data_IF_316673019889
#
_entry.id   IF_316673019889
#
_cell.length_a   1.000
_cell.length_b   1.000
_cell.length_c   1.000
_cell.angle_alpha   90.00
_cell.angle_beta   90.00
_cell.angle_gamma   90.00
#
_symmetry.space_group_name_H-M   'P 1'
#
loop_
_entity.id
_entity.type
_entity.pdbx_description
1 polymer ?
#
# COMPACT_ATOMS: atom_id res chain seq x y z
N UNK A 1 20.90 7.84 17.01
CA UNK A 1 20.31 9.04 16.86
C UNK A 1 20.66 8.97 15.28
N UNK A 2 19.27 9.01 14.26
CA UNK A 2 18.91 9.04 13.09
C UNK A 2 20.08 9.78 11.94
N UNK A 3 20.80 9.55 11.17
CA UNK A 3 21.27 10.66 11.00
C UNK A 3 20.45 11.65 9.93
N UNK A 4 20.94 13.03 9.89
CA UNK A 4 20.16 14.10 9.57
C UNK A 4 19.96 14.10 8.01
N UNK A 5 20.39 13.48 6.85
CA UNK A 5 20.21 13.30 5.89
C UNK A 5 19.20 12.76 5.62
N UNK A 6 19.09 11.15 6.39
CA UNK A 6 17.95 10.36 6.17
C UNK A 6 16.85 10.96 7.05
N UNK A 7 16.92 11.82 8.28
CA UNK A 7 15.98 12.40 9.23
C UNK A 7 14.98 13.04 7.88
N UNK A 8 15.63 14.46 7.36
CA UNK A 8 15.30 14.46 6.24
C UNK A 8 14.41 13.75 5.11
N UNK A 9 14.72 13.29 4.57
CA UNK A 9 14.41 12.27 3.25
C UNK A 9 12.92 11.21 3.98
N UNK A 10 13.40 10.94 5.17
CA UNK A 10 11.39 10.19 5.62
C UNK A 10 10.60 11.16 5.91
N UNK A 11 11.01 12.37 6.23
CA UNK A 11 10.27 13.61 6.22
C UNK A 11 9.79 14.15 5.22
N UNK A 12 10.63 14.27 4.40
CA UNK A 12 10.10 14.75 3.02
C UNK A 12 9.32 14.18 2.12
N UNK A 13 9.68 12.45 2.46
CA UNK A 13 8.85 11.65 1.38
C UNK A 13 7.36 12.01 2.22
N UNK A 14 7.05 11.72 3.70
CA UNK A 14 6.30 11.81 3.98
C UNK A 14 5.04 13.07 3.42
N UNK A 15 5.88 14.44 3.86
CA UNK A 15 5.13 15.14 3.09
C UNK A 15 4.49 15.49 2.19
N UNK A 16 5.26 15.00 1.04
CA UNK A 16 5.14 14.41 -0.25
C UNK A 16 3.63 13.80 -0.17
N UNK A 17 3.72 12.42 0.24
CA UNK A 17 2.88 11.21 0.56
C UNK A 17 1.29 12.07 1.11
N UNK A 18 1.34 12.49 2.14
CA UNK A 18 0.30 13.26 3.04
C UNK A 18 -0.22 14.28 2.16
N UNK A 19 0.53 14.87 1.07
CA UNK A 19 -0.10 16.11 -0.02
C UNK A 19 -0.81 15.29 -1.12
N UNK A 20 -0.17 14.46 -1.36
CA UNK A 20 -0.73 13.62 -2.79
C UNK A 20 -1.95 12.58 -1.97
N UNK A 21 -1.82 12.22 -0.82
CA UNK A 21 -3.20 11.49 -0.67
C UNK A 21 -4.51 12.45 -0.35
N UNK A 22 -4.00 13.78 0.11
CA UNK A 22 -5.42 14.85 0.21
C UNK A 22 -5.40 14.69 -0.82
N UNK A 23 -4.91 15.32 -2.07
CA UNK A 23 -5.22 15.75 -3.60
C UNK A 23 -5.73 14.72 -3.64
N UNK A 24 -5.50 12.96 -3.63
CA UNK A 24 -6.16 11.91 -4.48
C UNK A 24 -7.63 12.39 -3.97
N UNK A 25 -8.02 12.15 -2.78
CA UNK A 25 -8.74 12.14 -1.52
C UNK A 25 -9.93 12.71 -2.57
N UNK A 26 -9.51 14.77 -3.05
CA UNK A 26 -10.45 15.21 -3.52
C UNK A 26 -10.77 15.31 -5.18
N UNK A 27 -9.93 14.77 -5.35
CA UNK A 27 -10.04 14.23 -7.11
C UNK A 27 -10.81 13.22 -7.04
N UNK A 28 -11.04 12.10 -6.43
CA UNK A 28 -12.09 10.86 -6.90
C UNK A 28 -13.39 11.41 -6.98
N UNK A 29 -13.89 10.60 -7.88
CA UNK A 29 -15.41 11.09 -7.94
C UNK A 29 -15.56 9.73 -8.81
N UNK A 30 -17.41 9.43 -8.82
CA UNK A 30 -17.69 8.55 -9.46
C UNK A 30 -17.70 9.04 -11.04
N UNK A 31 -17.46 8.08 -12.23
CA UNK A 31 -17.36 7.75 -13.74
C UNK A 31 -15.58 8.71 -14.09
N UNK A 32 -15.28 8.93 -13.33
CA UNK A 32 -13.37 9.13 -13.46
C UNK A 32 -13.07 7.51 -13.98
N UNK A 33 -12.00 7.47 -14.63
CA UNK A 33 -11.31 6.45 -15.15
C UNK A 33 -10.49 5.80 -14.08
N UNK A 34 -10.27 5.08 -13.97
CA UNK A 34 -9.22 4.58 -13.00
C UNK A 34 -7.91 4.08 -13.38
N UNK A 35 -7.42 4.40 -14.60
CA UNK A 35 -6.61 4.98 -15.25
C UNK A 35 -5.74 6.04 -15.18
N UNK A 36 -6.40 7.17 -15.73
CA UNK A 36 -6.44 8.81 -15.99
C UNK A 36 -6.30 9.02 -14.44
N UNK A 37 -6.86 8.69 -13.32
CA UNK A 37 -6.65 8.99 -12.06
C UNK A 37 -5.17 8.26 -11.31
N UNK A 38 -4.90 7.14 -11.67
CA UNK A 38 -3.37 6.79 -10.80
C UNK A 38 -2.90 7.66 -11.67
N UNK A 39 -2.48 7.70 -13.31
CA UNK A 39 -1.69 8.14 -13.76
C UNK A 39 -1.37 10.02 -13.20
N UNK A 40 -2.61 10.37 -12.81
CA UNK A 40 -2.61 11.74 -12.44
C UNK A 40 -1.90 11.89 -10.73
N UNK A 41 -2.56 11.11 -9.70
CA UNK A 41 -1.54 10.77 -8.38
C UNK A 41 -0.37 10.70 -8.87
N UNK A 42 0.13 9.58 -9.50
CA UNK A 42 1.52 9.40 -9.85
C UNK A 42 2.13 10.41 -10.48
N UNK A 43 1.96 11.43 -11.13
CA UNK A 43 2.63 12.11 -11.75
C UNK A 43 2.63 13.51 -10.62
N UNK A 44 1.96 13.53 -9.79
CA UNK A 44 1.22 14.74 -9.28
C UNK A 44 2.56 14.34 -7.82
N UNK A 45 2.91 12.87 -7.54
CA UNK A 45 4.09 12.96 -6.74
C UNK A 45 5.54 13.17 -7.42
N UNK A 46 6.09 12.73 -8.55
CA UNK A 46 6.93 13.43 -9.23
C UNK A 46 6.95 15.20 -9.55
N UNK A 47 6.14 15.85 -9.66
CA UNK A 47 5.77 17.46 -9.46
C UNK A 47 6.03 18.27 -8.32
N UNK A 48 6.02 16.95 -7.09
CA UNK A 48 6.23 17.46 -5.28
C UNK A 48 7.78 17.15 -5.04
N UNK A 49 8.29 16.58 -6.67
CA UNK A 49 9.94 16.25 -6.05
C UNK A 49 10.20 15.06 -5.14
N UNK A 50 9.51 13.81 -5.13
CA UNK A 50 9.59 12.79 -5.07
C UNK A 50 9.28 11.43 -6.15
N UNK A 51 9.13 10.46 -5.72
CA UNK A 51 8.69 9.30 -6.72
C UNK A 51 7.85 7.87 -6.31
N UNK A 52 7.20 7.24 -6.95
CA UNK A 52 6.39 6.26 -6.50
C UNK A 52 7.35 5.26 -5.61
N UNK A 53 6.69 4.76 -4.36
CA UNK A 53 7.70 3.70 -3.73
C UNK A 53 6.86 2.47 -4.17
N UNK A 54 5.57 2.12 -4.43
CA UNK A 54 4.98 1.54 -5.47
C UNK A 54 3.74 2.11 -6.43
N UNK A 55 3.03 1.08 -7.18
CA UNK A 55 1.94 1.68 -7.76
C UNK A 55 0.60 2.88 -6.56
N UNK A 56 0.21 3.83 -7.46
CA UNK A 56 -1.03 4.33 -6.76
C UNK A 56 -1.93 3.13 -6.96
N UNK A 57 -2.37 2.71 -5.98
CA UNK A 57 -3.39 1.93 -5.56
C UNK A 57 -5.05 2.22 -5.34
N UNK A 58 -5.85 1.81 -6.18
CA UNK A 58 -7.44 2.31 -5.89
C UNK A 58 -8.29 1.10 -5.73
N UNK A 59 -8.27 0.88 -4.58
CA UNK A 59 -9.15 -1.00 -4.45
C UNK A 59 -10.52 -0.01 -3.98
N UNK A 60 -10.90 -0.87 -4.71
CA UNK A 60 -12.90 -0.51 -5.35
C UNK A 60 -13.67 -1.73 -4.16
N UNK A 61 -14.71 -1.13 -3.28
CA UNK A 61 -15.58 -2.22 -2.63
C UNK A 61 -15.42 -3.38 -2.28
N UNK A 62 -14.98 -4.58 -2.55
CA UNK A 62 -14.94 -5.63 -1.85
C UNK A 62 -13.16 -6.18 -2.45
N UNK A 63 -12.98 -5.25 -2.84
CA UNK A 63 -11.38 -5.00 -3.31
C UNK A 63 -10.93 -4.43 -2.70
N UNK A 64 -9.62 -5.40 -1.07
CA UNK A 64 -8.82 -4.61 -0.11
C UNK A 64 -8.08 -4.08 -0.19
N UNK A 65 -6.84 -4.54 -1.46
CA UNK A 65 -5.48 -3.94 -1.63
C UNK A 65 -5.08 -4.66 -3.39
N UNK A 66 -4.09 -4.04 -3.69
CA UNK A 66 -3.31 -4.72 -4.97
C UNK A 66 -3.90 -4.22 -5.98
N UNK A 67 -4.97 -3.52 -6.42
CA UNK A 67 -5.18 -2.96 -7.49
C UNK A 67 -4.79 -1.76 -8.01
N UNK A 68 -4.06 -1.76 -9.00
CA UNK A 68 -3.44 -0.62 -9.65
C UNK A 68 -4.46 -0.72 -11.34
N UNK A 69 -4.37 0.49 -11.72
CA UNK A 69 -5.16 -0.49 -13.45
C UNK A 69 -3.89 -0.77 -14.19
N UNK A 70 -4.38 -1.54 -15.17
CA UNK A 70 -3.26 -1.66 -16.33
C UNK A 70 -3.80 -1.30 -17.87
N UNK A 71 -2.70 -1.26 -18.79
CA UNK A 71 -2.42 -1.00 -20.46
C UNK A 71 -4.05 -1.36 -21.26
N UNK A 72 -4.72 0.05 -21.31
CA UNK A 72 -5.94 -0.06 -21.59
C UNK A 72 -7.21 -0.49 -20.78
N UNK A 73 -7.00 0.20 -19.23
CA UNK A 73 -8.21 -0.24 -18.45
C UNK A 73 -8.88 0.60 -18.82
N UNK A 74 -10.44 0.04 -18.73
CA UNK A 74 -11.50 1.55 -19.15
C UNK A 74 -12.71 1.18 -18.39
N UNK A 75 -11.56 0.67 -16.78
CA UNK A 75 -12.98 0.56 -15.36
C UNK A 75 -12.92 2.21 -15.05
N UNK A 76 -13.93 2.68 -14.35
CA UNK A 76 -14.07 4.07 -14.09
C UNK A 76 -14.83 3.41 -12.37
N UNK A 77 -14.61 4.17 -11.91
CA UNK A 77 -15.06 4.50 -10.16
C UNK A 77 -16.66 4.57 -10.63
N UNK A 78 -17.10 3.79 -10.11
CA UNK A 78 -18.82 3.16 -10.12
C UNK A 78 -19.42 4.74 -9.07
N UNK A 79 -20.62 4.76 -9.38
CA UNK A 79 -21.13 5.38 -7.91
C UNK A 79 -21.34 4.63 -7.06
N UNK A 80 -21.73 4.87 -5.95
CA UNK A 80 -22.20 4.37 -4.38
C UNK A 80 -21.07 3.78 -4.04
N UNK A 81 -19.46 3.87 -4.48
CA UNK A 81 -18.73 3.08 -4.35
C UNK A 81 -17.46 3.82 -3.20
N UNK A 82 -17.90 2.56 -2.74
CA UNK A 82 -16.27 2.80 -1.30
C UNK A 82 -14.60 2.53 -2.11
N UNK A 83 -14.20 3.20 -1.82
CA UNK A 83 -12.68 3.40 -2.95
C UNK A 83 -11.39 3.79 -1.73
N UNK A 84 -10.68 2.98 -1.24
CA UNK A 84 -9.53 2.97 -0.96
C UNK A 84 -8.54 3.47 -2.21
N UNK A 85 -7.60 4.64 -1.68
CA UNK A 85 -6.73 4.88 -2.20
C UNK A 85 -5.40 5.14 -1.71
N UNK A 86 -4.46 4.05 -1.89
CA UNK A 86 -3.53 3.96 -1.14
C UNK A 86 -2.10 4.33 -2.08
N UNK A 87 -0.95 4.96 -1.36
CA UNK A 87 -0.18 6.09 -2.17
C UNK A 87 1.25 5.98 -1.45
N UNK A 88 2.33 5.34 -2.10
CA UNK A 88 3.48 5.58 -1.42
C UNK A 88 4.49 6.35 -2.35
N UNK A 89 5.57 7.06 -1.21
CA UNK A 89 6.45 7.97 -1.85
C UNK A 89 7.58 7.89 -1.09
N UNK A 90 9.21 7.99 -1.67
CA UNK A 90 10.00 7.67 -1.95
C UNK A 90 10.73 8.64 -2.20
N UNK A 91 11.79 8.97 -1.29
CA UNK A 91 13.02 9.93 -1.49
C UNK A 91 14.48 9.28 -1.54
N UNK A 92 15.26 8.95 -2.64
CA UNK A 92 16.27 7.69 -2.51
C UNK A 92 15.94 6.19 -1.85
N UNK A 93 14.95 6.20 -1.82
CA UNK A 93 14.72 4.88 -1.09
C UNK A 93 13.81 5.39 0.25
N UNK A 94 13.97 6.09 0.82
CA UNK A 94 13.42 5.63 2.08
C UNK A 94 11.79 6.15 1.94
N UNK A 95 10.76 5.50 2.12
CA UNK A 95 9.53 5.43 1.62
C UNK A 95 8.57 5.85 3.33
N UNK A 96 7.26 6.71 2.08
CA UNK A 96 6.53 6.95 3.12
C UNK A 96 4.94 6.19 2.73
N UNK A 97 4.33 5.58 3.09
CA UNK A 97 3.40 4.53 3.16
C UNK A 97 2.33 5.42 3.53
N UNK A 98 0.97 5.39 2.34
CA UNK A 98 -0.32 6.38 3.21
C UNK A 98 -1.59 5.79 2.31
N UNK A 99 -2.76 5.66 3.16
CA UNK A 99 -3.90 5.73 2.30
C UNK A 99 -5.18 6.25 2.84
N UNK A 100 -6.27 6.45 1.80
CA UNK A 100 -7.37 6.63 2.37
C UNK A 100 -8.30 6.28 2.13
N UNK A 101 -10.12 5.87 2.47
CA UNK A 101 -10.90 5.71 1.81
C UNK A 101 -12.43 6.65 1.80
N UNK A 102 -12.14 6.64 0.23
CA UNK A 102 -13.63 7.70 -0.39
C UNK A 102 -14.54 6.95 -0.14
N UNK A 103 -15.64 7.01 0.44
CA UNK A 103 -17.13 6.52 0.51
C UNK A 103 -18.00 7.74 -0.58
N UNK A 104 -18.75 7.40 -1.28
CA UNK A 104 -19.77 7.78 -2.13
C UNK A 104 -21.58 6.82 -2.01
N UNK A 105 -21.29 6.45 -0.92
CA UNK A 105 -22.57 5.73 -0.38
C UNK A 105 -22.32 6.28 0.96
N UNK A 106 -23.40 7.04 1.82
CA UNK A 106 -23.13 6.98 3.27
C UNK A 106 -23.38 5.50 3.98
N UNK A 107 -23.79 4.65 3.39
CA UNK A 107 -24.09 3.48 3.73
C UNK A 107 -22.95 2.85 5.11
N UNK A 108 -21.63 3.25 4.29
CA UNK A 108 -20.64 3.01 4.62
C UNK A 108 -19.79 3.64 5.49
N UNK A 109 -20.43 5.24 6.17
CA UNK A 109 -19.93 6.15 6.67
C UNK A 109 -19.17 5.70 8.04
N UNK A 110 -20.43 4.80 8.83
CA UNK A 110 -19.60 4.13 9.87
C UNK A 110 -18.63 2.94 9.86
N UNK A 111 -18.42 2.62 8.94
CA UNK A 111 -17.48 1.40 8.46
C UNK A 111 -15.78 2.37 8.29
N UNK A 112 -15.90 3.79 7.46
CA UNK A 112 -15.21 4.56 7.35
C UNK A 112 -14.62 4.93 8.67
N UNK A 113 -15.69 5.73 9.55
CA UNK A 113 -15.43 6.01 10.79
C UNK A 113 -14.84 5.20 12.01
N UNK A 114 -15.44 3.51 11.38
CA UNK A 114 -14.14 2.51 12.54
C UNK A 114 -13.06 2.44 12.37
N UNK A 115 -12.99 2.54 10.91
CA UNK A 115 -11.42 2.09 10.52
C UNK A 115 -10.28 3.30 10.63
N UNK A 116 -10.99 4.45 10.50
CA UNK A 116 -10.09 5.75 10.70
C UNK A 116 -10.28 5.62 12.88
N UNK A 117 -11.09 5.56 13.35
CA UNK A 117 -10.83 5.79 15.03
C UNK A 117 -10.10 4.20 14.91
N UNK A 118 -9.60 2.99 14.91
CA UNK A 118 -8.96 2.59 15.05
C UNK A 118 -7.40 2.52 14.30
N UNK A 119 -7.04 3.36 13.24
CA UNK A 119 -5.66 3.97 12.97
C UNK A 119 -5.29 4.97 14.21
N UNK A 120 -6.33 6.17 14.00
CA UNK A 120 -5.70 6.87 15.41
C UNK A 120 -5.78 6.34 16.99
N UNK A 121 -6.31 5.28 17.22
CA UNK A 121 -6.18 4.72 18.37
C UNK A 121 -4.90 3.70 18.21
N UNK A 122 -4.62 2.97 17.47
CA UNK A 122 -3.46 2.25 17.10
C UNK A 122 -1.73 3.67 17.22
N UNK A 123 -2.41 4.76 16.35
CA UNK A 123 -1.25 5.59 16.22
C UNK A 123 -0.82 6.36 17.96
N UNK A 124 -2.25 6.61 18.64
CA UNK A 124 -1.66 7.31 20.09
C UNK A 124 -1.16 6.04 20.82
N UNK A 125 -1.08 4.59 20.56
CA UNK A 125 0.08 4.06 21.69
C UNK A 125 1.05 3.78 21.23
N UNK A 126 1.34 3.95 20.16
CA UNK A 126 2.55 3.19 19.54
C UNK A 126 3.35 3.93 20.12
N UNK A 127 5.11 3.36 20.51
CA UNK A 127 5.53 3.89 21.41
C UNK A 127 6.97 2.82 21.47
N UNK A 128 8.46 2.88 21.29
CA UNK A 128 9.44 1.47 21.33
C UNK A 128 8.90 0.60 22.57
N UNK A 129 9.07 -0.37 22.22
CA UNK A 129 8.84 -2.02 23.13
C UNK A 129 7.72 -1.94 23.60
N UNK A 130 6.50 -1.47 22.60
CA UNK A 130 5.12 -1.84 22.67
C UNK A 130 5.15 -3.14 21.78
N UNK A 131 4.31 -4.10 21.90
CA UNK A 131 3.90 -5.28 21.76
C UNK A 131 3.13 -5.30 20.15
N UNK A 132 3.24 -5.96 18.96
CA UNK A 132 2.64 -5.50 17.86
C UNK A 132 1.28 -6.09 18.35
N UNK A 133 1.15 -7.23 18.96
CA UNK A 133 -0.23 -7.86 19.73
C UNK A 133 -1.52 -7.05 20.18
N UNK A 134 -0.45 -5.86 21.05
CA UNK A 134 -1.21 -4.81 21.50
C UNK A 134 -1.56 -4.14 20.89
N UNK A 135 -0.76 -3.67 19.48
CA UNK A 135 -1.61 -2.99 18.78
C UNK A 135 -2.62 -3.27 17.93
N UNK A 136 -2.56 -4.56 17.44
CA UNK A 136 -3.69 -5.75 17.55
C UNK A 136 -4.76 -5.71 17.96
N UNK A 137 -4.33 -5.59 19.19
CA UNK A 137 -5.74 -5.86 20.31
C UNK A 137 -7.04 -4.26 19.96
N UNK A 138 -6.08 -3.24 20.16
CA UNK A 138 -6.44 -1.85 19.99
C UNK A 138 -7.51 -1.96 18.54
N UNK A 139 -6.54 -1.85 17.80
CA UNK A 139 -7.45 -2.11 16.12
C UNK A 139 -8.58 -2.79 15.72
N UNK A 140 -8.33 -3.99 16.66
CA UNK A 140 -9.85 -4.96 16.75
C UNK A 140 -10.86 -4.51 17.30
N UNK A 141 -10.38 -4.41 18.79
CA UNK A 141 -11.17 -3.27 19.55
C UNK A 141 -12.38 -2.18 18.91
N UNK A 142 -11.68 -1.33 18.53
CA UNK A 142 -11.92 -0.38 17.73
C UNK A 142 -13.19 -0.38 16.55
N UNK A 143 -12.98 -1.31 15.37
CA UNK A 143 -13.80 -2.23 14.42
C UNK A 143 -14.96 -2.68 14.70
N UNK A 144 -14.39 -3.01 15.81
CA UNK A 144 -15.73 -4.28 16.35
C UNK A 144 -16.51 -3.61 16.92
N UNK A 145 -16.25 -2.46 18.03
CA UNK A 145 -17.40 -1.57 18.51
C UNK A 145 -18.08 -0.88 17.79
N UNK A 146 -17.89 -0.65 16.20
CA UNK A 146 -18.84 -0.17 15.22
C UNK A 146 -19.70 -1.83 14.36
N UNK A 147 -19.54 -2.48 15.15
CA UNK A 147 -20.04 -3.67 14.78
C UNK A 147 -19.16 -4.29 12.73
N UNK A 148 -18.27 -4.37 12.99
CA UNK A 148 -17.52 -4.52 11.84
C UNK A 148 -16.73 -5.26 12.32
N UNK A 149 -15.71 -6.19 11.05
CA UNK A 149 -14.52 -6.85 11.26
C UNK A 149 -13.61 -6.18 10.68
N UNK A 150 -12.24 -6.51 11.38
CA UNK A 150 -11.21 -6.68 11.64
C UNK A 150 -10.45 -7.38 9.85
N UNK A 151 -9.77 -7.44 9.15
CA UNK A 151 -9.10 -8.33 8.21
C UNK A 151 -8.29 -8.85 8.82
N UNK A 152 -8.14 -9.57 9.33
CA UNK A 152 -7.28 -10.54 9.96
C UNK A 152 -5.57 -10.98 9.28
N UNK A 153 -6.26 -11.19 8.37
CA UNK A 153 -4.82 -11.64 7.31
C UNK A 153 -3.99 -10.05 6.57
N UNK A 154 -4.39 -9.24 6.61
CA UNK A 154 -3.98 -7.72 6.32
C UNK A 154 -3.11 -6.99 7.52
N UNK A 155 -2.33 -6.09 7.25
CA UNK A 155 -1.68 -6.10 8.63
C UNK A 155 -0.53 -4.69 7.69
N UNK A 156 -0.82 -4.16 8.85
CA UNK A 156 0.78 -3.07 8.84
C UNK A 156 2.04 -3.45 8.78
N UNK A 157 3.12 -3.15 8.46
CA UNK A 157 4.43 -3.14 8.38
C UNK A 157 5.55 -2.48 8.96
N UNK A 158 7.05 -2.92 9.12
CA UNK A 158 7.84 -2.30 9.19
C UNK A 158 8.57 -1.86 7.73
N UNK A 159 9.11 -0.77 7.28
CA UNK A 159 9.41 -0.09 6.30
C UNK A 159 11.13 0.40 6.23
N UNK A 160 11.42 -0.70 5.07
CA UNK A 160 13.15 0.25 5.34
C UNK A 160 13.40 1.03 4.19
N UNK A 161 14.92 1.20 3.96
CA UNK A 161 15.34 1.75 2.85
C UNK A 161 15.38 1.00 1.61
N UNK A 162 14.32 0.95 0.35
CA UNK A 162 14.10 0.62 -0.70
C UNK A 162 13.30 -1.19 -0.64
N UNK A 163 13.08 -1.18 0.87
CA UNK A 163 12.25 -2.50 1.32
C UNK A 163 11.25 -1.54 1.99
N UNK A 164 9.84 -1.80 1.80
CA UNK A 164 8.38 -1.59 1.97
C UNK A 164 8.31 -2.55 2.83
N UNK A 165 8.22 -3.78 2.71
CA UNK A 165 7.86 -4.97 3.61
C UNK A 165 9.22 -5.36 4.50
N UNK A 166 9.83 -5.07 5.33
CA UNK A 166 11.19 -5.45 5.90
C UNK A 166 10.83 -5.94 7.07
N UNK A 167 9.40 -6.61 7.40
CA UNK A 167 9.76 -7.88 7.82
C UNK A 167 8.65 -8.52 9.52
N UNK A 168 8.91 -7.01 10.28
CA UNK A 168 7.54 -7.14 11.19
C UNK A 168 6.27 -6.96 10.68
N UNK A 169 5.18 -7.39 11.12
CA UNK A 169 3.95 -7.44 10.64
C UNK A 169 3.10 -6.68 11.86
N UNK A 170 2.72 -6.27 11.75
CA UNK A 170 1.29 -5.05 12.85
C UNK A 170 0.13 -5.52 12.82
N UNK A 171 -0.49 -6.85 13.38
CA UNK A 171 -1.61 -7.03 12.96
C UNK A 171 -2.93 -6.34 13.78
N UNK A 172 -3.83 -6.18 12.24
CA UNK A 172 -5.06 -6.18 12.67
C UNK A 172 -6.08 -6.45 14.15
N UNK A 173 -5.54 -8.01 14.57
CA UNK A 173 -6.40 -8.58 15.17
C UNK A 173 -4.99 -8.50 15.96
N UNK A 174 -5.80 -9.51 17.49
CA UNK A 174 -4.99 -9.86 18.43
C UNK A 174 -4.01 -10.93 18.21
N UNK A 175 -2.64 -10.76 18.15
CA UNK A 175 -1.88 -12.01 17.63
C UNK A 175 -1.48 -12.26 19.19
N UNK A 176 -1.88 -13.70 19.70
CA UNK A 176 -1.51 -14.08 20.71
C UNK A 176 0.13 -15.14 20.77
N UNK A 177 0.51 -15.18 19.63
CA UNK A 177 1.63 -15.98 19.41
C UNK A 177 2.80 -14.75 18.86
N UNK A 178 2.63 -13.90 18.76
CA UNK A 178 3.57 -12.45 18.12
C UNK A 178 4.31 -11.94 19.64
N UNK A 179 5.79 -12.49 19.22
CA UNK A 179 6.32 -11.81 20.06
C UNK A 179 7.25 -10.33 19.68
N UNK A 180 6.66 -10.26 18.44
CA UNK A 180 7.33 -9.34 17.61
C UNK A 180 7.12 -7.75 18.62
N UNK A 181 7.84 -6.57 18.81
CA UNK A 181 8.20 -5.39 19.29
C UNK A 181 8.38 -4.51 18.19
N UNK A 182 7.73 -3.27 18.70
CA UNK A 182 8.04 -2.22 17.72
C UNK A 182 9.54 -1.44 18.38
N UNK A 183 10.00 -0.99 17.84
CA UNK A 183 11.78 -0.97 17.89
C UNK A 183 12.02 0.67 17.37
N UNK A 184 12.79 1.45 18.56
CA UNK A 184 12.85 2.90 18.03
C UNK A 184 14.14 2.84 17.02
N UNK A 185 14.07 4.15 16.01
CA UNK A 185 14.64 4.43 15.27
C UNK A 185 14.82 3.51 13.47
N UNK A 186 13.11 3.17 13.78
CA UNK A 186 12.74 2.59 12.46
C UNK A 186 11.18 3.02 12.23
N UNK A 187 10.83 2.79 11.02
CA UNK A 187 9.43 3.48 10.27
C UNK A 187 8.90 2.21 9.94
N UNK A 188 7.37 2.60 10.41
CA UNK A 188 6.23 1.54 10.40
C UNK A 188 5.14 2.04 9.70
N UNK A 189 4.52 1.03 8.58
CA UNK A 189 3.09 1.41 8.39
C UNK A 189 2.15 0.98 9.38
N UNK A 190 0.96 1.89 9.99
CA UNK A 190 -0.38 1.05 10.41
C UNK A 190 -1.42 1.24 9.65
N UNK A 191 -1.74 0.29 8.89
CA UNK A 191 -3.06 0.11 8.05
C UNK A 191 -3.83 -0.85 8.81
N UNK A 192 -4.90 -0.34 9.64
CA UNK A 192 -6.22 -0.92 9.81
C UNK A 192 -7.04 -1.19 8.49
N UNK A 193 -7.59 -2.07 8.15
CA UNK A 193 -8.87 -2.93 7.13
C UNK A 193 -10.05 -3.26 7.84
N UNK A 194 -10.80 -2.57 7.43
CA UNK A 194 -12.29 -2.95 8.27
C UNK A 194 -12.81 -3.52 7.38
N UNK A 195 -14.37 -4.48 7.42
CA UNK A 195 -15.58 -4.90 6.61
C UNK A 195 -16.18 -5.30 7.29
N UNK A 196 -17.68 -5.16 6.61
CA UNK A 196 -18.79 -5.86 6.59
C UNK A 196 -18.44 -7.56 6.40
N UNK A 197 -17.98 -7.89 5.55
CA UNK A 197 -17.76 -9.32 5.40
C UNK A 197 -17.20 -10.23 6.53
N UNK A 198 -16.81 -10.85 6.13
CA UNK A 198 -15.90 -12.50 7.05
C UNK A 198 -14.51 -11.64 7.97
N UNK A 199 -13.95 -10.75 7.08
CA UNK A 199 -12.89 -10.38 7.71
C UNK A 199 -11.45 -10.79 7.66
N UNK A 200 -11.58 -11.36 6.51
CA UNK A 200 -10.39 -12.25 5.57
C UNK A 200 -9.90 -11.88 3.97
N UNK A 201 -9.70 -11.99 3.78
CA UNK A 201 -8.70 -11.47 1.94
C UNK A 201 -8.41 -13.18 1.59
N UNK A 202 -8.85 -13.13 -0.20
CA UNK A 202 -8.07 -14.30 -0.84
C UNK A 202 -7.28 -13.38 -1.96
N UNK A 203 -6.40 -13.98 -2.43
CA UNK A 203 -5.96 -14.25 -4.11
C UNK A 203 -6.85 -14.05 -4.46
N UNK A 204 -6.82 -13.13 -5.89
CA UNK A 204 -7.36 -13.00 -6.89
C UNK A 204 -6.68 -13.39 -8.41
N UNK A 205 -7.60 -13.65 -9.24
CA UNK A 205 -7.15 -14.04 -10.24
C UNK A 205 -5.91 -13.09 -10.72
N UNK A 206 -6.46 -11.85 -10.80
CA UNK A 206 -5.29 -10.68 -11.73
C UNK A 206 -4.34 -10.06 -10.80
N UNK A 207 -3.21 -9.97 -11.30
CA UNK A 207 -2.06 -8.92 -11.08
C UNK A 207 -1.42 -8.76 -11.43
N UNK A 208 -1.59 -6.96 -11.31
CA UNK A 208 -0.91 -6.17 -11.62
C UNK A 208 0.05 -5.27 -11.25
N UNK A 209 0.95 -5.93 -10.33
CA UNK A 209 2.13 -5.55 -9.22
C UNK A 209 2.98 -6.37 -9.16
N UNK A 210 4.58 -5.97 -9.15
CA UNK A 210 5.42 -6.91 -9.32
C UNK A 210 6.45 -6.07 -8.52
N UNK A 211 7.31 -7.00 -7.97
CA UNK A 211 8.75 -6.45 -7.13
C UNK A 211 9.58 -7.71 -7.85
N UNK A 212 11.15 -6.92 -7.66
CA UNK A 212 12.18 -7.76 -7.76
C UNK A 212 12.49 -8.15 -7.02
N UNK A 213 13.09 -9.91 -6.83
CA UNK A 213 13.06 -10.71 -5.58
C UNK A 213 14.53 -10.67 -5.78
N UNK A 214 15.53 -11.24 -7.14
CA UNK A 214 16.89 -11.46 -7.25
C UNK A 214 17.34 -11.99 -8.64
N UNK A 215 18.65 -11.42 -8.23
CA UNK A 215 18.99 -11.90 -10.10
C UNK A 215 19.47 -13.25 -10.24
N UNK A 216 18.90 -13.91 -11.34
CA UNK A 216 19.33 -15.14 -12.16
C UNK A 216 19.56 -14.56 -13.78
N UNK A 217 20.42 -15.17 -14.07
CA UNK A 217 21.15 -15.53 -15.73
C UNK A 217 19.21 -15.90 -16.62
N UNK A 218 19.33 -14.73 -17.71
CA UNK A 218 18.25 -14.93 -18.58
C UNK A 218 18.28 -14.91 -19.59
N UNK A 219 18.46 -15.63 -20.51
CA UNK A 219 18.40 -16.64 -22.02
C UNK A 219 18.01 -15.02 -23.23
N UNK A 220 16.43 -15.07 -22.92
CA UNK A 220 15.97 -14.18 -23.52
C UNK A 220 16.16 -12.62 -23.33
N UNK A 221 16.69 -12.39 -24.84
CA UNK A 221 16.89 -10.89 -24.95
C UNK A 221 16.43 -9.68 -24.32
N UNK A 222 14.37 -9.74 -24.79
CA UNK A 222 13.92 -9.12 -24.06
C UNK A 222 13.57 -8.89 -22.73
N UNK A 223 13.71 -10.31 -22.05
CA UNK A 223 13.80 -10.33 -20.16
C UNK A 223 15.14 -9.30 -19.82
N UNK A 224 16.22 -9.74 -20.51
CA UNK A 224 17.34 -8.97 -20.31
C UNK A 224 16.70 -7.42 -20.09
N UNK A 225 16.53 -6.89 -21.14
CA UNK A 225 16.02 -5.04 -21.45
C UNK A 225 15.27 -4.90 -20.13
N UNK A 226 14.17 -5.83 -19.72
CA UNK A 226 12.98 -5.28 -19.17
C UNK A 226 13.88 -5.62 -17.47
N UNK A 227 14.39 -6.59 -17.55
CA UNK A 227 15.30 -6.52 -15.80
C UNK A 227 16.15 -5.14 -15.82
N UNK A 228 16.93 -5.00 -16.12
CA UNK A 228 17.84 -4.28 -16.31
C UNK A 228 16.89 -2.77 -16.16
N UNK A 229 16.25 -2.20 -16.86
CA UNK A 229 15.12 -1.01 -16.34
C UNK A 229 14.35 -1.34 -14.62
N UNK A 230 13.72 -2.42 -14.38
CA UNK A 230 12.86 -2.84 -13.65
C UNK A 230 14.39 -2.28 -12.05
N UNK A 231 15.41 -3.15 -12.72
CA UNK A 231 16.45 -3.22 -11.22
C UNK A 231 16.99 -1.57 -11.31
N UNK A 232 17.07 -0.63 -12.32
CA UNK A 232 18.27 0.25 -12.51
C UNK A 232 16.64 1.77 -11.68
N UNK A 233 15.60 1.33 -11.85
CA UNK A 233 14.29 2.43 -11.92
C UNK A 233 14.03 2.08 -10.53
N UNK A 234 13.20 0.82 -10.20
CA UNK A 234 12.52 0.22 -8.72
C UNK A 234 13.83 -0.22 -7.78
N UNK A 235 14.68 -0.82 -8.11
CA UNK A 235 15.62 -1.43 -6.98
C UNK A 235 14.92 -2.21 -6.09
N UNK A 236 13.72 -2.84 -6.35
CA UNK A 236 13.30 -3.90 -5.50
C UNK A 236 11.48 -3.32 -4.80
N UNK A 237 11.82 -2.21 -5.10
CA UNK A 237 10.26 -1.62 -4.91
C UNK A 237 9.29 -2.15 -5.97
N UNK A 238 7.99 -2.06 -5.42
CA UNK A 238 7.22 -2.48 -6.46
C UNK A 238 6.69 -1.71 -7.27
N UNK A 239 6.19 -2.33 -8.93
CA UNK A 239 6.06 -1.51 -9.56
C UNK A 239 4.77 -2.30 -10.95
N UNK A 240 4.38 -1.19 -11.32
CA UNK A 240 2.52 -1.85 -11.80
C UNK A 240 3.32 -2.33 -13.23
N UNK A 241 2.99 -3.03 -13.99
CA UNK A 241 2.84 -3.64 -15.56
C UNK A 241 2.68 -2.14 -16.29
N UNK A 242 1.86 -1.67 -16.19
CA UNK A 242 2.04 -0.21 -17.14
C UNK A 242 3.08 1.04 -17.18
N UNK A 243 3.80 0.78 -16.04
CA UNK A 243 4.65 1.41 -16.14
C UNK A 243 5.88 0.65 -16.91
N UNK A 244 6.04 -0.44 -17.81
CA UNK A 244 6.82 -1.04 -18.37
C UNK A 244 5.95 -0.68 -20.68
N UNK A 245 5.12 -0.13 -20.20
CA UNK A 245 4.46 0.59 -21.77
C UNK A 245 5.22 0.75 -22.59
N UNK A 246 6.48 1.85 -21.82
CA UNK A 246 7.31 2.24 -23.29
C UNK A 246 8.34 1.02 -23.26
N UNK A 247 8.58 -0.24 -22.59
CA UNK A 247 9.47 -1.35 -23.19
C UNK A 247 8.70 -1.90 -24.36
N UNK A 248 8.04 -2.29 -23.51
CA UNK A 248 6.34 -3.19 -24.75
C UNK A 248 5.46 -2.75 -24.56
N UNK A 249 4.69 -2.31 -25.44
CA UNK A 249 3.39 -1.52 -25.57
C UNK A 249 2.65 -2.91 -25.65
N UNK A 250 2.43 -3.98 -26.48
CA UNK A 250 1.61 -4.58 -26.06
C UNK A 250 1.65 -5.61 -24.88
N UNK A 251 0.37 -5.48 -24.60
CA UNK A 251 0.43 -5.88 -23.09
C UNK A 251 0.33 -7.13 -23.02
N UNK A 252 -0.24 -8.04 -23.97
CA UNK A 252 -0.13 -9.68 -23.86
C UNK A 252 1.30 -10.03 -23.97
N UNK A 253 2.76 -9.10 -25.04
CA UNK A 253 3.80 -10.04 -24.90
C UNK A 253 4.46 -9.50 -23.60
N UNK A 254 3.92 -8.28 -23.12
CA UNK A 254 4.56 -8.26 -21.58
C UNK A 254 4.15 -9.25 -20.93
N UNK A 255 3.16 -8.85 -20.59
CA UNK A 255 2.29 -10.42 -19.31
C UNK A 255 3.22 -11.62 -19.87
N UNK A 256 3.67 -12.29 -21.07
CA UNK A 256 4.22 -13.53 -21.26
C UNK A 256 5.68 -13.42 -20.41
N UNK A 257 6.30 -12.17 -20.88
CA UNK A 257 7.71 -11.58 -20.21
C UNK A 257 7.30 -11.75 -18.47
N UNK A 258 6.67 -11.10 -18.23
CA UNK A 258 6.20 -11.42 -16.81
C UNK A 258 5.74 -12.51 -15.66
N UNK A 259 5.33 -13.38 -16.50
CA UNK A 259 4.97 -14.67 -16.30
C UNK A 259 6.08 -15.78 -16.29
N UNK A 260 6.88 -14.99 -17.28
CA UNK A 260 8.29 -16.43 -17.06
C UNK A 260 8.98 -15.87 -15.98
N UNK A 261 9.27 -14.22 -15.23
CA UNK A 261 9.90 -14.31 -14.88
C UNK A 261 9.76 -14.57 -13.31
N UNK A 262 8.05 -14.54 -13.33
CA UNK A 262 7.59 -14.73 -11.64
C UNK A 262 7.72 -16.28 -11.45
N UNK A 263 7.99 -17.27 -12.98
CA UNK A 263 8.10 -18.57 -12.79
C UNK A 263 9.51 -18.95 -12.60
N UNK A 264 10.29 -18.09 -12.90
CA UNK A 264 11.82 -18.36 -12.34
C UNK A 264 12.37 -17.91 -10.75
N UNK A 265 10.97 -16.99 -10.13
CA UNK A 265 11.00 -16.47 -9.11
C UNK A 265 12.46 -15.51 -8.96
N UNK A 266 12.43 -14.72 -10.08
CA UNK A 266 13.30 -13.26 -10.15
C UNK A 266 12.24 -12.26 -10.10
N UNK A 267 10.83 -12.27 -10.90
CA UNK A 267 10.21 -11.32 -10.02
C UNK A 267 9.24 -11.99 -8.60
N UNK A 268 8.57 -11.10 -7.83
CA UNK A 268 7.26 -11.55 -7.51
C UNK A 268 5.87 -11.13 -8.10
N UNK A 269 5.01 -11.84 -8.06
CA UNK A 269 3.20 -11.07 -8.34
C UNK A 269 2.97 -10.71 -7.02
N UNK A 270 2.03 -9.54 -7.02
CA UNK A 270 1.08 -9.67 -5.80
C UNK A 270 -0.23 -9.33 -6.65
N UNK A 271 -0.90 -10.49 -6.45
CA UNK A 271 -2.10 -10.54 -7.07
C UNK A 271 -3.28 -9.65 -6.34
N UNK A 272 -4.04 -9.01 -6.64
CA UNK A 272 -5.27 -8.27 -6.45
C UNK A 272 -6.28 -9.26 -4.80
N UNK A 273 -6.23 -8.53 -3.60
CA UNK A 273 -6.35 -8.96 -2.75
C UNK A 273 -8.25 -8.74 -2.61
N UNK A 274 -8.90 -9.60 -2.65
CA UNK A 274 -10.58 -9.60 -2.16
C UNK A 274 -11.04 -10.15 -1.12
N UNK A 275 -11.47 -9.25 -0.84
CA UNK A 275 -12.83 -9.67 0.94
C UNK A 275 -13.29 -11.04 0.29
N UNK A 276 -13.48 -12.24 1.17
CA UNK A 276 -13.32 -13.59 0.75
C UNK A 276 -14.87 -13.27 0.62
N UNK A 277 -15.87 -12.62 1.17
CA UNK A 277 -17.44 -13.29 1.15
C UNK A 277 -18.01 -12.04 0.07
N UNK A 278 -17.39 -11.38 -0.39
CA UNK A 278 -17.74 -10.04 -0.98
C UNK A 278 -18.12 -9.00 -0.21
N UNK A 279 -17.41 -8.90 0.94
CA UNK A 279 -17.92 -7.19 2.10
C UNK A 279 -16.70 -6.19 1.36
N UNK A 280 -17.67 -5.05 1.52
CA UNK A 280 -17.44 -3.92 1.32
C UNK A 280 -15.70 -3.91 2.34
N UNK A 281 -14.96 -2.87 2.01
CA UNK A 281 -13.09 -3.06 2.75
C UNK A 281 -13.10 -1.48 2.79
N UNK A 282 -12.97 -0.91 3.94
CA UNK A 282 -12.19 0.35 3.82
C UNK A 282 -10.68 0.26 4.64
N UNK A 283 -9.71 0.91 3.90
CA UNK A 283 -8.61 1.44 4.96
C UNK A 283 -8.29 2.47 4.83
N UNK A 284 -7.46 2.73 6.17
CA UNK A 284 -6.32 4.27 6.12
C UNK A 284 -5.35 3.76 6.90
N UNK A 285 -4.45 4.27 6.91
CA UNK A 285 -2.38 4.00 6.72
C UNK A 285 -2.08 5.36 6.92
N UNK A 286 -1.32 5.40 7.67
CA UNK A 286 -0.10 6.36 7.88
C UNK A 286 1.21 5.71 8.14
N UNK A 287 2.47 6.43 8.03
CA UNK A 287 3.33 5.92 8.32
C UNK A 287 4.15 6.81 9.49
N UNK A 288 4.77 6.06 10.22
CA UNK A 288 5.18 6.82 11.88
C UNK A 288 6.69 6.32 11.99
N UNK A 289 7.75 7.00 11.78
CA UNK A 289 9.02 7.41 12.39
C UNK A 289 9.01 7.21 13.93
N UNK A 290 9.31 6.13 14.43
CA UNK A 290 9.47 6.02 16.17
C UNK A 290 11.22 6.17 16.41
N UNK A 291 10.71 7.23 17.44
CA UNK A 291 12.20 7.45 17.91
C UNK A 291 12.21 6.87 19.52
N UNK A 292 13.41 7.36 19.71
CA UNK A 292 13.63 6.52 21.47
C UNK A 292 12.62 7.61 21.94
N UNK A 293 12.48 9.06 21.78
CA UNK A 293 11.80 9.46 22.74
C UNK A 293 10.04 10.20 22.65
N UNK A 294 10.02 9.96 20.78
CA UNK A 294 8.75 10.37 20.15
C UNK A 294 9.13 9.70 19.15
N UNK A 295 7.46 9.68 18.65
CA UNK A 295 6.77 9.10 17.68
C UNK A 295 6.64 10.07 16.41
N UNK A 296 6.87 10.03 15.27
CA UNK A 296 6.48 11.22 13.76
C UNK A 296 5.63 10.84 12.81
N UNK A 297 4.45 11.15 12.62
CA UNK A 297 3.42 10.36 11.87
C UNK A 297 4.07 11.47 10.42
N UNK A 298 4.70 10.61 9.89
CA UNK A 298 5.07 11.54 8.82
C UNK A 298 4.29 11.62 7.57
N UNK A 299 2.96 11.32 7.77
CA UNK A 299 1.64 11.28 6.10
C UNK A 299 0.78 12.05 6.73
N UNK A 300 0.85 12.80 8.28
CA UNK A 300 -0.02 13.52 8.46
C UNK A 300 -0.60 14.81 7.93
#
# INVERSE_FOLDING_TARGET
MLDDDVYDKILRAGKIASKVRKYAAEKVKPGIRVYDFCEDVERKIYEEGGKPAFPCNISINNVAAHYTPYIGDESVIPDESVVKIDVGVHIDGYIADTAVTVSFNPKYDDLLLAVETALERAIEIIKPDIGVSKIGEIIERAIRSYGYKPIRNLSGHSIERYNLHSGVSIPNVRDVFSVSKITSEHIYAIEPFGTNGVGYVVEGKNVYIYSFVKEKRVKDELDRVILEDIKKKYDGLPFAERWLRNIIPERNRLLEVLKRLVKTKILHAYPVLLEAAGGVVAQFEHTVLVLEKEVIVTTL
#
